data_IF_749498047694
#
_entry.id   IF_749498047694
#
_cell.length_a   1.000
_cell.length_b   1.000
_cell.length_c   1.000
_cell.angle_alpha   90.00
_cell.angle_beta   90.00
_cell.angle_gamma   90.00
#
_symmetry.space_group_name_H-M   'P 1'
#
loop_
_entity.id
_entity.type
_entity.pdbx_description
1 polymer ?
#
# COMPACT_ATOMS: atom_id res chain seq x y z
N UNK A 1 0.71 14.43 -3.38
CA UNK A 1 -0.11 14.56 -2.45
C UNK A 1 -1.45 13.75 -2.82
N UNK A 2 -1.11 12.56 -3.68
CA UNK A 2 -2.35 11.54 -4.03
C UNK A 2 -3.42 11.64 -2.98
N UNK A 3 -4.34 11.66 -4.23
CA UNK A 3 -5.73 11.80 -3.41
C UNK A 3 -6.62 10.40 -3.51
N UNK A 4 -5.71 9.50 -2.21
CA UNK A 4 -5.82 8.88 -2.45
C UNK A 4 -7.07 7.70 -1.62
N UNK A 5 -8.03 6.96 -2.49
CA UNK A 5 -9.47 6.67 -1.83
C UNK A 5 -9.19 5.04 -1.13
N UNK A 6 -9.22 4.90 0.25
CA UNK A 6 -9.24 3.24 0.55
C UNK A 6 -10.22 2.66 -0.08
N UNK A 7 -11.40 2.86 -0.56
CA UNK A 7 -12.39 2.51 -0.76
C UNK A 7 -11.81 0.91 -2.05
N UNK A 8 -11.16 1.01 -3.07
CA UNK A 8 -10.66 0.29 -3.69
C UNK A 8 -9.73 -1.02 -3.11
N UNK A 9 -8.55 -0.30 -1.67
CA UNK A 9 -7.79 -1.28 -1.29
C UNK A 9 -8.15 -2.05 -0.25
N UNK A 10 -9.80 -1.65 0.01
CA UNK A 10 -10.86 -2.41 1.16
C UNK A 10 -11.47 -3.58 0.44
N UNK A 11 -12.10 -3.13 -1.09
CA UNK A 11 -12.92 -4.40 -1.47
C UNK A 11 -11.79 -5.29 -2.47
N UNK A 12 -10.16 -5.06 -2.42
CA UNK A 12 -9.41 -6.06 -2.64
C UNK A 12 -9.13 -7.17 -1.30
N UNK A 13 -8.76 -6.55 -0.19
CA UNK A 13 -8.71 -7.15 0.85
C UNK A 13 -10.24 -7.74 1.56
N UNK A 14 -11.38 -7.12 1.39
CA UNK A 14 -12.28 -7.38 2.12
C UNK A 14 -12.27 -7.34 3.56
N UNK A 15 -11.27 -6.88 4.35
CA UNK A 15 -11.46 -6.59 5.90
C UNK A 15 -10.37 -5.47 6.27
N UNK A 16 -11.19 -4.35 6.53
CA UNK A 16 -10.37 -3.24 7.06
C UNK A 16 -9.41 -3.38 7.81
N UNK A 17 -9.41 -3.99 8.98
CA UNK A 17 -7.96 -4.32 9.99
C UNK A 17 -6.67 -5.21 9.38
N UNK A 18 -7.24 -6.20 8.55
CA UNK A 18 -6.50 -6.51 7.56
C UNK A 18 -5.62 -5.83 6.66
N UNK A 19 -5.92 -4.87 6.00
CA UNK A 19 -5.82 -4.07 5.26
C UNK A 19 -5.07 -2.69 5.83
N UNK A 20 -5.30 -2.52 7.15
CA UNK A 20 -4.60 -1.76 7.98
C UNK A 20 -3.45 -2.38 8.47
N UNK A 21 -2.96 -3.97 8.80
CA UNK A 21 -1.74 -4.63 8.56
C UNK A 21 -0.62 -4.94 7.79
N UNK A 22 -1.75 -5.08 6.60
CA UNK A 22 -0.30 -5.96 5.33
C UNK A 22 -0.33 -4.26 5.02
N UNK A 23 -0.79 -3.07 5.11
CA UNK A 23 -0.38 -1.80 4.14
C UNK A 23 0.46 -1.44 5.09
N UNK A 24 0.62 -1.39 6.86
CA UNK A 24 1.51 -1.28 7.93
C UNK A 24 2.65 -2.11 7.68
N UNK A 25 2.73 -3.01 7.87
CA UNK A 25 4.06 -4.29 6.80
C UNK A 25 4.64 -3.77 5.81
N UNK A 26 4.12 -3.63 4.90
CA UNK A 26 4.60 -3.68 3.65
C UNK A 26 5.23 -2.48 3.73
N UNK A 27 4.59 -1.28 4.10
CA UNK A 27 5.56 0.48 4.30
C UNK A 27 6.42 0.30 4.85
N UNK A 28 6.76 -0.51 6.05
CA UNK A 28 8.01 -0.69 6.45
C UNK A 28 8.79 -1.75 5.74
N UNK A 29 8.61 -2.80 5.01
CA UNK A 29 9.48 -3.41 4.38
C UNK A 29 9.99 -2.53 3.46
N UNK A 30 9.40 -1.46 2.81
CA UNK A 30 9.82 -0.64 2.17
C UNK A 30 10.53 1.04 2.28
N UNK A 31 10.48 1.00 4.02
CA UNK A 31 11.04 2.13 4.47
C UNK A 31 12.15 1.43 5.04
N UNK A 32 12.82 0.31 5.52
CA UNK A 32 14.21 -0.26 6.34
C UNK A 32 14.86 -0.36 4.52
N UNK A 33 14.51 -0.33 3.17
CA UNK A 33 15.42 -0.68 2.04
C UNK A 33 15.03 -2.35 1.92
N UNK A 34 14.31 -3.06 2.46
CA UNK A 34 14.26 -4.53 2.35
C UNK A 34 13.86 -5.06 0.63
N UNK A 35 12.68 -4.09 0.54
CA UNK A 35 11.93 -4.24 -0.80
C UNK A 35 12.04 -2.59 -1.77
N UNK A 36 11.93 -2.71 -2.98
CA UNK A 36 11.67 -1.84 -3.96
C UNK A 36 9.84 -1.85 -3.79
N UNK A 37 9.46 -0.56 -4.46
CA UNK A 37 8.13 -0.55 -4.53
C UNK A 37 8.28 -1.10 -5.93
N UNK A 38 6.84 -1.25 -5.93
CA UNK A 38 5.82 -2.17 -7.25
C UNK A 38 5.40 -1.01 -8.24
N UNK A 39 5.26 -0.29 -7.87
CA UNK A 39 4.43 0.90 -8.21
C UNK A 39 4.84 2.38 -8.45
N UNK A 40 5.43 2.70 -9.11
CA UNK A 40 6.66 4.27 -9.43
C UNK A 40 6.11 5.07 -8.23
N UNK A 41 7.49 5.97 -7.44
CA UNK A 41 7.33 6.52 -6.33
C UNK A 41 6.63 8.22 -7.19
N UNK A 42 5.70 8.70 -7.11
CA UNK A 42 5.37 9.70 -7.88
C UNK A 42 5.79 10.91 -6.67
N UNK A 43 6.86 10.78 -5.55
CA UNK A 43 6.29 11.79 -4.30
C UNK A 43 5.41 11.28 -3.37
N UNK A 44 4.77 10.57 -3.34
CA UNK A 44 4.01 9.93 -2.55
C UNK A 44 5.15 9.07 -1.38
N UNK A 45 4.47 9.28 0.08
CA UNK A 45 4.71 8.63 1.38
C UNK A 45 4.82 7.00 1.14
N UNK A 46 5.50 6.40 1.43
CA UNK A 46 5.55 4.52 1.55
C UNK A 46 4.33 4.16 1.81
N UNK A 47 3.63 4.80 2.58
CA UNK A 47 2.32 4.20 3.07
C UNK A 47 1.32 4.59 2.27
N UNK A 48 1.38 5.43 1.14
CA UNK A 48 0.03 5.56 -0.12
C UNK A 48 0.88 4.36 -1.33
N UNK A 49 2.00 4.45 -1.56
CA UNK A 49 2.56 3.39 -2.27
C UNK A 49 2.59 2.09 -1.81
N UNK A 50 2.23 1.45 -0.91
CA UNK A 50 1.82 0.46 -0.17
C UNK A 50 0.21 0.22 -0.64
N UNK A 51 -0.53 1.47 -0.20
CA UNK A 51 -2.39 1.22 -0.72
C UNK A 51 -2.40 0.75 -2.24
N UNK A 52 -1.69 1.72 -2.77
CA UNK A 52 -1.73 1.26 -4.26
C UNK A 52 -1.17 0.50 -4.92
N UNK A 53 -0.18 -0.26 -4.28
CA UNK A 53 -0.09 -1.40 -4.30
C UNK A 53 -1.08 -2.52 -4.29
N UNK A 54 -1.78 -1.71 -2.91
CA UNK A 54 -2.84 -3.23 -2.69
C UNK A 54 -3.95 -3.43 -3.91
N UNK A 55 -4.30 -2.07 -4.18
CA UNK A 55 -5.59 -1.88 -5.21
C UNK A 55 -4.78 -2.37 -6.33
N UNK A 56 -3.64 -2.41 -6.84
CA UNK A 56 -3.48 -2.83 -7.96
C UNK A 56 -3.42 -4.30 -8.12
N UNK A 57 -3.05 -5.03 -6.84
CA UNK A 57 -3.92 -6.81 -6.51
C UNK A 57 -2.05 -6.97 -6.27
N UNK A 58 -0.81 -6.32 -6.45
CA UNK A 58 0.50 -6.56 -6.14
C UNK A 58 0.77 -7.23 -5.26
N UNK A 59 -0.19 -7.02 -3.71
CA UNK A 59 0.41 -7.42 -2.47
C UNK A 59 -1.11 -7.50 -1.58
N UNK A 60 -1.19 -8.95 -1.30
CA UNK A 60 -2.33 -8.92 -0.58
C UNK A 60 -1.71 -9.51 1.27
#
# INVERSE_FOLDING_TARGET
>A
MARVTVQDAVEKIGNRFDLVLVAARRARQMQVGGKDPLVPEENDKTTVIALREIEEGLIN
#
